data_IF_815180261958
#
_entry.id   IF_815180261958
#
_cell.length_a   1.000
_cell.length_b   1.000
_cell.length_c   1.000
_cell.angle_alpha   90.00
_cell.angle_beta   90.00
_cell.angle_gamma   90.00
#
_symmetry.space_group_name_H-M   'P 1'
#
loop_
_entity.id
_entity.type
_entity.pdbx_description
1 polymer ?
#
# COMPACT_ATOMS: atom_id res chain seq x y z
N UNK A 1 21.34 -16.04 26.68
CA UNK A 1 22.01 -14.85 25.52
C UNK A 1 20.72 -14.92 24.62
N UNK A 2 19.64 -13.92 24.61
CA UNK A 2 18.41 -13.61 23.75
C UNK A 2 18.95 -12.24 22.67
N UNK A 3 19.39 -13.21 21.48
CA UNK A 3 19.87 -11.82 20.52
C UNK A 3 18.43 -11.59 20.26
N UNK A 4 18.64 -9.85 20.70
CA UNK A 4 17.11 -9.06 20.06
C UNK A 4 16.66 -9.39 18.50
N UNK A 5 15.32 -10.25 18.37
CA UNK A 5 15.36 -10.48 17.15
C UNK A 5 15.43 -9.02 16.36
N UNK A 6 15.48 -9.30 14.86
CA UNK A 6 15.38 -7.79 14.67
C UNK A 6 13.98 -7.51 14.37
N UNK A 7 13.73 -6.41 14.63
CA UNK A 7 12.78 -5.52 14.96
C UNK A 7 12.42 -5.39 13.00
N UNK A 8 10.76 -5.93 13.08
CA UNK A 8 11.02 -5.58 11.33
C UNK A 8 10.86 -4.23 11.14
N UNK A 9 11.23 -3.58 10.58
CA UNK A 9 11.57 -2.42 9.93
C UNK A 9 10.41 -1.73 9.29
N UNK A 10 9.66 -0.79 9.99
CA UNK A 10 7.94 -0.40 9.87
C UNK A 10 8.45 1.30 9.61
N UNK A 11 7.68 1.53 8.83
CA UNK A 11 7.21 2.77 8.00
C UNK A 11 5.97 3.43 8.43
N UNK A 12 5.84 4.73 8.90
CA UNK A 12 4.40 5.24 9.01
C UNK A 12 4.17 6.17 7.89
N UNK A 13 3.05 5.60 7.59
CA UNK A 13 3.15 6.40 5.98
C UNK A 13 1.36 7.22 6.71
N UNK A 14 1.65 9.01 6.63
CA UNK A 14 0.43 9.20 6.50
C UNK A 14 -0.47 9.76 5.52
N UNK A 15 -1.83 9.22 5.01
CA UNK A 15 -2.36 9.59 3.97
C UNK A 15 -3.38 10.37 4.47
N UNK A 16 -3.99 11.01 3.71
CA UNK A 16 -5.20 12.02 3.63
C UNK A 16 -6.39 11.18 3.31
N UNK A 17 -7.57 11.06 3.47
CA UNK A 17 -8.95 10.42 3.07
C UNK A 17 -8.90 10.29 2.23
N UNK A 18 -8.41 11.40 0.95
CA UNK A 18 -8.74 11.10 -0.31
C UNK A 18 -7.99 10.16 -0.76
N UNK A 19 -6.86 9.89 -0.13
CA UNK A 19 -5.59 9.18 -0.79
C UNK A 19 -5.58 7.53 -0.07
N UNK A 20 -6.66 7.68 1.32
CA UNK A 20 -6.53 6.38 1.68
C UNK A 20 -8.08 5.48 0.91
N UNK A 21 -8.94 6.54 0.63
CA UNK A 21 -9.99 5.57 -0.66
C UNK A 21 -9.11 5.26 -1.67
N UNK A 22 -8.67 5.96 -2.22
CA UNK A 22 -7.25 5.29 -3.76
C UNK A 22 -6.82 4.05 -3.40
N UNK A 23 -6.12 4.30 -2.27
CA UNK A 23 -5.49 3.02 -1.91
C UNK A 23 -6.57 1.90 -1.52
N UNK A 24 -7.61 1.58 -0.81
CA UNK A 24 -8.87 1.07 -0.44
C UNK A 24 -9.36 0.43 -1.93
N UNK A 25 -9.78 1.56 -2.81
CA UNK A 25 -10.56 1.13 -4.25
C UNK A 25 -9.57 0.30 -4.89
N UNK A 26 -8.56 0.68 -4.67
CA UNK A 26 -7.34 -0.43 -5.59
C UNK A 26 -6.86 -1.84 -5.03
N UNK A 27 -7.33 -1.92 -3.58
CA UNK A 27 -6.90 -3.34 -2.97
C UNK A 27 -8.31 -4.26 -3.13
N UNK A 28 -9.71 -3.37 -3.06
CA UNK A 28 -10.46 -3.64 -3.20
C UNK A 28 -10.61 -4.36 -4.61
N UNK A 29 -10.47 -3.53 -5.75
CA UNK A 29 -10.16 -4.08 -7.18
C UNK A 29 -9.53 -5.64 -7.26
N UNK A 30 -8.59 -5.50 -6.55
CA UNK A 30 -7.42 -6.74 -6.62
C UNK A 30 -8.25 -8.22 -5.84
N UNK A 31 -8.74 -7.25 -5.12
CA UNK A 31 -9.21 -8.71 -4.10
C UNK A 31 -10.72 -9.49 -5.29
N UNK A 32 -11.29 -8.28 -5.30
CA UNK A 32 -12.35 -8.89 -6.53
C UNK A 32 -12.23 -9.26 -7.91
N UNK A 33 -10.94 -9.16 -8.41
CA UNK A 33 -10.93 -9.54 -9.76
C UNK A 33 -10.17 -11.23 -9.40
N UNK A 34 -9.40 -11.12 -8.38
CA UNK A 34 -8.90 -12.48 -7.56
C UNK A 34 -10.64 -13.95 -7.58
N UNK A 35 -11.60 -12.88 -7.00
CA UNK A 35 -12.85 -13.48 -6.13
C UNK A 35 -13.34 -14.04 -7.71
N UNK A 36 -13.47 -12.96 -8.62
CA UNK A 36 -13.91 -12.96 -10.35
C UNK A 36 -13.38 -14.18 -10.89
N UNK A 37 -11.86 -14.24 -10.63
CA UNK A 37 -11.50 -15.37 -11.47
C UNK A 37 -11.18 -17.22 -10.65
N UNK A 38 -12.10 -16.82 -9.83
CA UNK A 38 -12.02 -18.19 -8.71
C UNK A 38 -11.17 -18.32 -8.13
N UNK A 39 -10.19 -17.67 -7.80
CA UNK A 39 -8.75 -17.71 -7.35
C UNK A 39 -8.65 -17.04 -5.85
N UNK A 40 -7.65 -17.31 -5.16
CA UNK A 40 -7.88 -16.64 -3.84
C UNK A 40 -7.48 -15.68 -3.37
N UNK A 41 -7.80 -14.47 -2.84
CA UNK A 41 -7.32 -13.22 -3.23
C UNK A 41 -5.75 -13.31 -2.53
N UNK A 42 -5.20 -12.44 -3.13
CA UNK A 42 -3.76 -12.17 -2.32
C UNK A 42 -3.67 -11.75 -0.85
N UNK A 43 -2.96 -12.52 0.00
CA UNK A 43 -2.52 -12.36 1.49
C UNK A 43 -1.85 -11.16 1.81
N UNK A 44 -1.26 -10.75 0.75
CA UNK A 44 -0.74 -9.13 0.83
C UNK A 44 -1.69 -8.02 0.87
N UNK A 45 -2.56 -8.19 0.02
CA UNK A 45 -3.87 -7.24 -0.26
C UNK A 45 -4.81 -6.72 1.20
N UNK A 46 -5.17 -8.36 2.07
CA UNK A 46 -5.82 -7.96 2.67
C UNK A 46 -4.96 -7.37 4.04
N UNK A 47 -3.99 -7.91 4.04
CA UNK A 47 -3.05 -7.54 5.35
C UNK A 47 -3.02 -5.79 4.88
N UNK A 48 -2.74 -5.24 3.74
CA UNK A 48 -2.67 -3.91 3.94
C UNK A 48 -4.10 -3.41 3.62
N UNK A 49 -4.96 -3.95 3.59
CA UNK A 49 -6.61 -3.46 3.42
C UNK A 49 -7.25 -3.27 5.66
N UNK A 50 -6.57 -4.53 5.96
CA UNK A 50 -6.76 -4.02 7.02
C UNK A 50 -5.43 -3.09 8.10
N UNK A 51 -4.63 -2.81 7.82
CA UNK A 51 -3.47 -1.54 8.18
C UNK A 51 -3.81 -0.38 7.20
N UNK A 52 -4.71 -0.04 6.08
CA UNK A 52 -5.02 0.75 6.04
C UNK A 52 -6.25 1.70 6.33
N UNK A 53 -7.22 -0.09 7.02
CA UNK A 53 -8.45 0.55 7.98
C UNK A 53 -8.38 0.46 9.34
N UNK A 54 -7.39 0.40 9.73
CA UNK A 54 -7.29 0.04 11.45
C UNK A 54 -6.88 1.58 11.81
N UNK A 55 -6.17 2.99 10.92
CA UNK A 55 -5.42 3.86 11.05
C UNK A 55 -6.31 5.23 10.78
N UNK A 56 -5.99 5.53 11.79
CA UNK A 56 -6.50 7.40 11.53
C UNK A 56 -5.90 8.33 10.91
N UNK A 57 -6.13 7.48 9.90
CA UNK A 57 -4.75 8.47 8.43
C UNK A 57 -3.55 8.32 8.23
N UNK A 58 -2.88 7.35 9.72
CA UNK A 58 -1.55 7.08 9.55
C UNK A 58 -1.56 5.58 9.27
N UNK A 59 -0.68 5.03 8.47
CA UNK A 59 -1.13 3.62 8.31
C UNK A 59 0.49 2.98 8.80
N UNK A 60 1.13 1.55 9.64
CA UNK A 60 2.22 1.15 9.74
C UNK A 60 2.36 0.23 9.04
N UNK A 61 2.96 0.17 7.87
CA UNK A 61 3.75 -0.45 6.69
C UNK A 61 4.91 -1.44 7.03
N UNK A 62 5.15 -2.63 6.62
CA UNK A 62 6.88 -3.00 6.88
C UNK A 62 7.17 -2.61 5.39
N UNK A 63 8.63 -2.80 5.57
CA UNK A 63 9.64 -2.15 3.61
C UNK A 63 8.89 -3.33 2.79
N UNK A 64 8.76 -4.50 3.31
CA UNK A 64 8.06 -5.38 2.31
C UNK A 64 6.42 -5.03 1.54
N UNK A 65 5.20 -4.50 2.65
CA UNK A 65 4.46 -3.82 2.34
C UNK A 65 4.47 -2.98 1.80
N UNK A 66 5.29 -1.70 2.24
CA UNK A 66 5.61 -0.34 1.25
C UNK A 66 5.95 -0.81 0.23
N UNK A 67 7.00 -1.05 -0.17
CA UNK A 67 7.25 -1.46 -1.63
C UNK A 67 5.83 -2.40 -2.44
N UNK A 68 5.48 -3.41 -1.65
CA UNK A 68 4.14 -4.05 -2.85
C UNK A 68 3.18 -2.95 -2.57
N UNK A 69 2.29 -1.93 -1.67
CA UNK A 69 1.99 -0.90 -1.98
C UNK A 69 2.73 -0.15 -3.33
N UNK A 70 3.63 0.47 -3.10
CA UNK A 70 4.37 1.32 -4.36
C UNK A 70 4.15 1.05 -4.93
N UNK A 71 4.34 -0.45 -5.75
CA UNK A 71 4.81 -1.21 -7.22
C UNK A 71 3.54 -1.25 -7.31
N UNK A 72 2.11 -1.70 -6.27
CA UNK A 72 0.49 -1.90 -6.76
C UNK A 72 0.16 -0.34 -7.43
N UNK A 73 0.56 0.42 -6.80
CA UNK A 73 -0.54 1.82 -6.89
C UNK A 73 0.22 2.39 -8.27
N UNK A 74 1.53 2.04 -8.10
CA UNK A 74 2.26 2.76 -9.70
C UNK A 74 1.27 2.09 -10.87
N UNK A 75 1.43 0.79 -10.86
CA UNK A 75 0.63 0.09 -12.21
C UNK A 75 -0.96 0.59 -12.00
N UNK A 76 -1.61 0.57 -10.63
CA UNK A 76 -3.14 1.46 -10.66
C UNK A 76 -3.07 2.82 -11.18
N UNK A 77 -2.09 4.18 -10.99
CA UNK A 77 -2.17 5.10 -11.79
C UNK A 77 -1.77 5.01 -13.01
N UNK A 78 -0.95 4.11 -13.65
CA UNK A 78 -0.36 3.83 -15.10
C UNK A 78 -1.67 3.45 -16.12
N UNK A 79 -2.66 2.74 -15.18
CA UNK A 79 -3.79 2.02 -16.21
C UNK A 79 -4.54 3.23 -16.47
N UNK A 80 -5.04 3.45 -17.97
CA UNK A 80 -6.19 4.03 -18.69
C UNK A 80 -7.27 4.05 -18.23
N UNK A 81 -7.84 3.05 -17.23
CA UNK A 81 -9.19 2.94 -16.89
C UNK A 81 -9.37 4.03 -15.58
N UNK A 82 -8.40 4.01 -15.18
CA UNK A 82 -7.93 4.38 -13.79
C UNK A 82 -8.61 6.02 -13.41
N UNK A 83 -9.42 6.23 -12.82
CA UNK A 83 -10.07 7.42 -12.39
C UNK A 83 -9.33 8.83 -12.26
N UNK A 84 -9.45 9.52 -12.78
CA UNK A 84 -8.52 11.21 -13.10
C UNK A 84 -8.77 11.26 -11.60
N UNK A 85 -9.46 11.38 -10.44
CA UNK A 85 -9.18 11.64 -9.30
C UNK A 85 -8.65 10.55 -8.50
N UNK A 86 -8.58 9.48 -8.68
CA UNK A 86 -7.64 8.39 -8.75
C UNK A 86 -6.26 8.49 -8.78
N UNK A 87 -6.08 9.10 -10.02
CA UNK A 87 -4.92 9.24 -10.37
C UNK A 87 -3.88 10.39 -9.69
N UNK A 88 -5.12 11.30 -9.09
CA UNK A 88 -4.06 12.00 -8.69
C UNK A 88 -3.46 11.84 -7.18
N UNK A 89 -4.55 11.29 -6.60
CA UNK A 89 -4.24 10.82 -5.28
C UNK A 89 -3.36 9.60 -5.47
N UNK A 90 -3.59 8.88 -6.17
CA UNK A 90 -2.37 7.52 -5.90
C UNK A 90 -1.42 7.92 -6.49
N UNK A 91 -0.84 8.60 -7.40
CA UNK A 91 0.42 9.37 -7.87
C UNK A 91 0.96 10.30 -6.25
N UNK A 92 0.57 10.71 -5.31
CA UNK A 92 0.68 11.31 -4.26
C UNK A 92 1.26 10.30 -3.12
N UNK A 93 0.74 8.82 -3.36
CA UNK A 93 0.69 8.10 -2.61
C UNK A 93 1.97 7.26 -2.92
N UNK A 94 2.17 6.79 -4.40
CA UNK A 94 3.03 6.29 -4.90
C UNK A 94 4.56 7.66 -4.07
N UNK A 95 4.31 8.39 -4.43
CA UNK A 95 5.77 9.58 -4.29
C UNK A 95 6.01 9.42 -2.49
N UNK A 96 4.82 9.24 -1.91
CA UNK A 96 4.88 9.13 -0.44
C UNK A 96 6.16 7.77 -0.32
N UNK A 97 5.09 6.47 -0.67
CA UNK A 97 5.87 5.18 -0.38
C UNK A 97 7.59 4.94 -0.91
N UNK A 98 7.51 5.64 -2.22
CA UNK A 98 9.02 6.00 -2.75
C UNK A 98 9.94 6.52 -1.39
N UNK A 99 9.79 8.12 -1.58
CA UNK A 99 10.16 9.07 -0.25
C UNK A 99 10.95 8.01 1.09
N UNK A 100 9.67 7.39 1.38
CA UNK A 100 9.63 6.52 2.79
C UNK A 100 10.98 5.60 2.07
N UNK A 101 10.72 4.70 1.35
CA UNK A 101 11.59 3.55 0.79
C UNK A 101 13.07 4.07 0.25
N UNK A 102 13.52 5.21 -0.13
CA UNK A 102 14.77 5.73 -0.78
C UNK A 102 14.99 6.42 0.98
N UNK A 103 13.98 6.88 1.89
CA UNK A 103 14.87 7.38 3.24
C UNK A 103 15.43 6.34 4.07
N UNK A 104 15.56 5.16 3.62
CA UNK A 104 16.30 3.85 4.40
C UNK A 104 17.76 4.18 4.01
N UNK A 105 18.48 4.19 4.90
CA UNK A 105 20.09 3.98 4.89
C UNK A 105 19.94 2.52 4.12
N UNK A 106 20.90 2.13 3.00
CA UNK A 106 21.01 1.09 2.92
C UNK A 106 22.28 0.33 4.20
N UNK A 107 22.17 -0.17 4.63
CA UNK A 107 22.60 -0.96 5.89
C UNK A 107 23.56 -2.23 5.36
#
# INVERSE_FOLDING_TARGET
MTSPQPETETHEVTLSRDEQWAVHAHLASIVDEALENDETPPTWALDLFDAVEDGDGTTVLTGSQARRLSDAMTSYVDCEESPDRDVIHGSNVVNRLEDCLESEPTQ
#
